data_IF_511796801579
#
_entry.id   IF_511796801579
#
_cell.length_a   1.000
_cell.length_b   1.000
_cell.length_c   1.000
_cell.angle_alpha   90.00
_cell.angle_beta   90.00
_cell.angle_gamma   90.00
#
_symmetry.space_group_name_H-M   'P 1'
#
loop_
_entity.id
_entity.type
_entity.pdbx_description
1 polymer ?
#
# COMPACT_ATOMS: atom_id res chain seq x y z
N UNK A 1 -2.47 38.28 33.22
CA UNK A 1 -2.06 37.82 31.50
C UNK A 1 -1.91 36.67 32.14
N UNK A 2 -2.88 35.23 31.74
CA UNK A 2 -3.01 33.82 31.42
C UNK A 2 -3.96 33.66 30.10
N UNK A 3 -3.16 33.43 29.44
CA UNK A 3 -4.06 33.38 28.08
C UNK A 3 -3.53 33.19 26.68
N UNK A 4 -2.35 32.53 26.99
CA UNK A 4 -1.24 32.11 25.63
C UNK A 4 -0.11 31.24 25.16
N UNK A 5 -1.14 30.06 26.00
CA UNK A 5 -0.11 28.78 26.08
C UNK A 5 -0.87 27.39 25.52
N UNK A 6 -1.84 27.71 25.02
CA UNK A 6 -2.56 26.32 24.73
C UNK A 6 -2.79 25.96 23.42
N UNK A 7 -2.18 26.63 22.41
CA UNK A 7 -2.15 26.39 21.04
C UNK A 7 -1.68 25.48 19.93
N UNK A 8 -0.22 24.74 21.06
CA UNK A 8 0.27 23.91 20.01
C UNK A 8 0.65 22.52 19.79
N UNK A 9 -1.13 21.79 20.71
CA UNK A 9 -1.13 20.55 20.74
C UNK A 9 -2.20 19.81 19.78
N UNK A 10 -2.21 20.26 19.25
CA UNK A 10 -3.18 20.04 17.58
C UNK A 10 -2.60 19.45 16.34
N UNK A 11 -1.34 19.84 16.43
CA UNK A 11 -0.77 19.41 14.80
C UNK A 11 -0.33 17.63 14.68
N UNK A 12 -0.47 16.62 15.94
CA UNK A 12 0.16 15.30 16.17
C UNK A 12 -0.10 14.27 16.16
N UNK A 13 -1.95 14.28 15.36
CA UNK A 13 -2.35 13.18 15.01
C UNK A 13 -3.08 12.74 14.20
N UNK A 14 -2.28 12.84 13.12
CA UNK A 14 -2.83 12.64 11.72
C UNK A 14 -1.88 11.42 11.09
N UNK A 15 -1.38 10.82 11.75
CA UNK A 15 -0.75 9.90 10.53
C UNK A 15 -1.10 8.65 11.24
N UNK A 16 -2.54 8.59 11.06
CA UNK A 16 -3.27 6.86 10.50
C UNK A 16 -2.74 6.75 9.68
N UNK A 17 -1.86 5.82 9.62
CA UNK A 17 -1.22 4.82 8.28
C UNK A 17 -2.69 4.24 8.27
N UNK A 18 -3.34 4.76 7.23
CA UNK A 18 -4.73 4.32 6.28
C UNK A 18 -3.83 2.90 5.80
N UNK A 19 -4.81 1.97 6.29
CA UNK A 19 -4.94 0.15 6.12
C UNK A 19 -4.70 0.37 4.63
N UNK A 20 -4.09 -0.12 3.19
CA UNK A 20 -4.19 0.12 1.89
C UNK A 20 -5.70 -0.82 2.01
N UNK A 21 -6.03 -1.62 2.44
CA UNK A 21 -7.33 -2.30 1.95
C UNK A 21 -8.08 -1.71 2.46
N UNK A 22 -8.49 -0.96 3.57
CA UNK A 22 -9.22 -0.16 3.56
C UNK A 22 -9.81 1.15 2.45
N UNK A 23 -8.30 1.80 2.02
CA UNK A 23 -8.50 2.81 1.03
C UNK A 23 -9.00 1.92 -0.61
N UNK A 24 -8.85 0.23 -0.51
CA UNK A 24 -8.82 -0.03 -1.77
C UNK A 24 -10.51 0.36 -1.75
N UNK A 25 -11.34 -0.48 -0.37
CA UNK A 25 -12.46 -0.68 -1.06
C UNK A 25 -13.14 0.98 -0.88
N UNK A 26 -12.85 1.75 -0.30
CA UNK A 26 -13.17 3.28 -0.48
C UNK A 26 -13.50 3.34 -1.88
N UNK A 27 -12.22 2.85 -2.49
CA UNK A 27 -12.17 3.25 -3.86
C UNK A 27 -13.53 2.48 -4.87
N UNK A 28 -13.76 1.15 -4.67
CA UNK A 28 -14.71 0.67 -5.48
C UNK A 28 -15.88 0.95 -5.52
N UNK A 29 -16.36 1.96 -4.96
CA UNK A 29 -17.79 2.91 -5.31
C UNK A 29 -17.57 3.71 -6.51
N UNK A 30 -16.36 4.56 -6.10
CA UNK A 30 -15.69 5.47 -6.83
C UNK A 30 -15.56 4.97 -8.23
N UNK A 31 -14.64 4.29 -8.38
CA UNK A 31 -14.36 3.44 -10.17
C UNK A 31 -15.74 2.77 -10.72
N UNK A 32 -16.85 2.40 -9.78
CA UNK A 32 -18.18 2.45 -10.62
C UNK A 32 -18.79 3.51 -10.91
N UNK A 33 -18.67 4.46 -10.07
CA UNK A 33 -19.22 6.00 -10.61
C UNK A 33 -18.39 6.50 -12.14
N UNK A 34 -17.06 6.52 -12.28
CA UNK A 34 -16.30 7.00 -13.13
C UNK A 34 -16.62 6.06 -14.24
N UNK A 35 -17.12 4.62 -14.13
CA UNK A 35 -17.15 3.77 -15.28
C UNK A 35 -18.54 4.39 -15.98
N UNK A 36 -19.34 4.36 -14.67
CA UNK A 36 -21.03 4.43 -15.48
C UNK A 36 -20.63 6.01 -16.09
N UNK A 37 -20.46 6.74 -15.37
CA UNK A 37 -20.07 8.01 -16.03
C UNK A 37 -19.25 8.52 -17.23
N UNK A 38 -18.45 7.78 -17.66
CA UNK A 38 -17.52 7.27 -19.41
C UNK A 38 -18.30 6.35 -20.08
N UNK A 39 -19.46 5.90 -19.50
CA UNK A 39 -19.44 5.11 -20.64
C UNK A 39 -21.12 6.10 -20.69
N UNK A 40 -21.66 6.95 -19.80
CA UNK A 40 -22.42 8.17 -19.94
C UNK A 40 -22.24 8.98 -21.57
N UNK A 41 -20.89 9.38 -21.14
CA UNK A 41 -20.53 10.50 -21.59
C UNK A 41 -19.98 10.03 -22.92
N UNK A 42 -19.07 9.30 -23.03
CA UNK A 42 -18.99 8.70 -24.43
C UNK A 42 -20.23 7.85 -25.28
N UNK A 43 -21.06 7.43 -24.91
CA UNK A 43 -22.88 7.29 -25.28
C UNK A 43 -23.23 8.43 -26.17
N UNK A 44 -23.46 9.87 -25.02
CA UNK A 44 -23.91 11.10 -25.62
C UNK A 44 -23.49 11.54 -26.52
N UNK A 45 -21.68 11.68 -26.77
CA UNK A 45 -20.93 11.76 -27.46
C UNK A 45 -21.13 11.55 -29.13
N UNK A 46 -21.33 9.88 -29.00
CA UNK A 46 -21.76 9.16 -30.00
C UNK A 46 -22.81 9.56 -31.04
N UNK A 47 -24.34 9.58 -29.90
CA UNK A 47 -25.48 10.20 -30.39
C UNK A 47 -25.15 11.51 -30.77
N UNK A 48 -24.45 12.48 -30.44
CA UNK A 48 -24.01 13.35 -31.00
C UNK A 48 -23.66 13.80 -32.12
N UNK A 49 -22.77 12.88 -32.20
CA UNK A 49 -21.75 12.73 -33.87
C UNK A 49 -22.61 12.38 -34.71
N UNK A 50 -23.49 11.34 -34.30
CA UNK A 50 -24.25 10.54 -35.64
C UNK A 50 -25.87 11.60 -35.51
N UNK A 51 -25.97 12.73 -34.73
CA UNK A 51 -26.72 14.13 -35.30
C UNK A 51 -26.07 14.37 -36.19
N UNK A 52 -24.75 15.05 -36.27
CA UNK A 52 -23.89 16.22 -36.80
C UNK A 52 -24.21 15.28 -38.08
N UNK A 53 -23.71 13.94 -38.04
CA UNK A 53 -22.96 13.44 -39.55
C UNK A 53 -24.48 13.11 -40.00
N UNK A 54 -25.58 13.04 -39.79
CA UNK A 54 -27.22 12.78 -40.19
C UNK A 54 -27.54 14.47 -40.38
N UNK A 55 -27.19 15.73 -40.69
CA UNK A 55 -27.43 17.35 -40.38
C UNK A 55 -28.28 17.11 -39.67
N UNK A 56 -28.81 16.80 -38.90
CA UNK A 56 -29.62 17.36 -37.62
C UNK A 56 -29.64 18.39 -36.49
N UNK A 57 -28.11 18.11 -35.98
CA UNK A 57 -27.43 19.17 -35.45
C UNK A 57 -26.31 19.91 -36.33
N UNK A 58 -26.40 21.25 -35.75
CA UNK A 58 -24.92 22.31 -35.92
C UNK A 58 -23.72 21.55 -35.25
N UNK A 59 -22.48 21.34 -35.47
CA UNK A 59 -21.40 20.98 -34.32
C UNK A 59 -21.18 22.18 -33.56
N UNK A 60 -21.66 23.26 -33.47
CA UNK A 60 -21.42 24.18 -32.25
C UNK A 60 -22.23 23.90 -30.92
N UNK A 61 -22.48 22.61 -30.79
CA UNK A 61 -22.38 22.35 -29.07
C UNK A 61 -21.10 21.87 -28.44
N UNK A 62 -20.61 22.36 -27.75
CA UNK A 62 -19.22 21.78 -26.87
C UNK A 62 -19.88 20.42 -26.60
N UNK A 63 -19.64 19.02 -27.05
CA UNK A 63 -19.65 17.75 -26.17
C UNK A 63 -18.86 17.28 -24.92
N UNK A 64 -19.50 16.50 -23.99
CA UNK A 64 -18.35 16.56 -22.96
C UNK A 64 -17.39 15.58 -23.18
N UNK A 65 -16.13 16.30 -22.97
CA UNK A 65 -14.93 15.42 -23.16
C UNK A 65 -14.54 14.19 -22.49
N UNK A 66 -14.85 12.94 -23.03
CA UNK A 66 -14.45 11.72 -23.06
C UNK A 66 -13.17 11.85 -22.22
N UNK A 67 -11.99 12.60 -22.83
CA UNK A 67 -10.78 12.30 -22.32
C UNK A 67 -10.68 12.27 -20.94
N UNK A 68 -11.31 13.48 -20.86
CA UNK A 68 -11.35 13.97 -19.22
C UNK A 68 -11.58 12.31 -18.00
N UNK A 69 -12.88 12.38 -18.49
CA UNK A 69 -13.46 10.55 -17.69
C UNK A 69 -12.86 9.68 -17.87
N UNK A 70 -12.18 9.85 -19.14
CA UNK A 70 -11.37 8.68 -19.59
C UNK A 70 -10.03 8.38 -18.42
N UNK A 71 -9.57 9.80 -18.05
CA UNK A 71 -8.07 9.95 -17.58
C UNK A 71 -8.84 9.69 -15.86
N UNK A 72 -9.78 10.17 -15.53
CA UNK A 72 -10.45 9.95 -13.88
C UNK A 72 -10.68 8.53 -14.14
N UNK A 73 -11.70 7.73 -14.64
CA UNK A 73 -11.06 6.16 -14.56
C UNK A 73 -9.70 5.44 -14.31
N UNK A 74 -9.00 5.95 -15.43
CA UNK A 74 -7.85 5.12 -15.26
C UNK A 74 -7.25 5.81 -14.06
N UNK A 75 -6.90 7.23 -13.57
CA UNK A 75 -6.49 7.44 -12.39
C UNK A 75 -7.04 6.70 -11.14
N UNK A 76 -8.34 6.14 -10.78
CA UNK A 76 -9.30 5.98 -9.82
C UNK A 76 -8.28 4.16 -9.78
N UNK A 77 -8.43 3.52 -11.13
CA UNK A 77 -7.42 2.14 -11.34
C UNK A 77 -5.91 2.04 -10.77
N UNK A 78 -5.44 2.96 -11.05
CA UNK A 78 -4.09 3.04 -10.80
C UNK A 78 -3.68 3.20 -9.40
N UNK A 79 -4.80 3.83 -8.33
CA UNK A 79 -4.76 4.22 -7.10
C UNK A 79 -5.09 2.63 -6.53
N UNK A 80 -5.99 2.02 -7.36
CA UNK A 80 -6.68 0.45 -6.52
C UNK A 80 -5.34 -0.36 -6.86
N UNK A 81 -4.70 -0.38 -7.66
CA UNK A 81 -3.53 -1.24 -7.96
C UNK A 81 -2.33 -0.89 -7.32
N UNK A 82 -2.34 0.48 -7.38
CA UNK A 82 -1.04 1.09 -5.69
C UNK A 82 -1.64 -0.03 -4.70
N UNK A 83 -3.04 0.20 -4.27
CA UNK A 83 -3.41 -0.11 -2.98
C UNK A 83 -3.30 -2.00 -2.40
N UNK A 84 -3.63 -2.60 -3.65
CA UNK A 84 -3.55 -4.14 -3.31
C UNK A 84 -2.48 -4.32 -3.52
N UNK A 85 -1.07 -3.30 -4.37
CA UNK A 85 0.21 -3.93 -4.65
C UNK A 85 0.90 -3.93 -2.67
N UNK A 86 0.73 -2.84 -2.24
CA UNK A 86 1.25 -2.42 -1.15
C UNK A 86 0.34 -3.65 -0.48
N UNK A 87 -1.18 -3.42 -0.27
CA UNK A 87 -1.69 -4.32 0.57
C UNK A 87 -0.73 -6.57 0.98
N UNK A 88 -0.48 -6.30 -0.61
CA UNK A 88 0.59 -7.74 -0.56
C UNK A 88 1.43 -7.86 -0.13
N UNK A 89 2.15 -6.49 -0.17
CA UNK A 89 3.91 -6.39 0.67
C UNK A 89 3.48 -6.31 1.47
N UNK A 90 3.02 -5.56 2.64
CA UNK A 90 2.28 -6.06 3.77
C UNK A 90 2.60 -7.25 4.04
N UNK A 91 1.25 -7.71 3.25
CA UNK A 91 1.15 -9.26 3.76
C UNK A 91 2.49 -10.23 3.85
N UNK A 92 3.45 -9.97 2.56
CA UNK A 92 4.63 -10.81 2.59
C UNK A 92 5.41 -9.97 4.08
N UNK A 93 5.33 -9.40 4.24
CA UNK A 93 6.14 -8.46 4.85
C UNK A 93 6.10 -9.23 6.64
N UNK A 94 4.63 -9.17 6.65
CA UNK A 94 3.81 -9.54 8.11
C UNK A 94 4.50 -10.95 8.28
N UNK A 95 3.86 -12.06 7.23
CA UNK A 95 4.75 -13.23 6.95
C UNK A 95 6.25 -13.56 7.43
N UNK A 96 6.73 -13.02 6.30
CA UNK A 96 8.46 -13.16 6.75
C UNK A 96 8.26 -12.89 8.18
N UNK A 97 8.24 -11.32 9.00
CA UNK A 97 8.22 -11.08 10.29
C UNK A 97 7.99 -12.29 11.24
N UNK A 98 7.22 -13.01 11.05
CA UNK A 98 6.47 -14.18 12.10
C UNK A 98 7.51 -15.15 11.68
N UNK A 99 7.79 -15.96 10.15
CA UNK A 99 8.62 -16.54 10.26
C UNK A 99 9.75 -16.19 10.96
N UNK A 100 10.97 -15.14 11.14
CA UNK A 100 12.14 -14.99 11.37
C UNK A 100 11.74 -13.96 12.98
N UNK A 101 10.64 -13.56 13.45
CA UNK A 101 10.40 -12.91 14.68
C UNK A 101 9.32 -12.90 15.16
N UNK A 102 9.00 -14.59 15.63
CA UNK A 102 7.39 -14.42 16.07
C UNK A 102 6.84 -13.48 16.74
N UNK A 103 7.52 -12.80 17.54
CA UNK A 103 6.62 -12.02 18.45
C UNK A 103 6.84 -10.37 17.90
N UNK A 104 6.57 -9.71 17.97
CA UNK A 104 6.50 -8.26 17.56
C UNK A 104 7.18 -7.05 18.54
N UNK A 105 8.30 -7.13 18.19
CA UNK A 105 9.02 -5.77 19.03
C UNK A 105 8.10 -4.38 19.23
N UNK A 106 7.81 -4.08 20.52
CA UNK A 106 7.15 -2.82 20.91
C UNK A 106 7.88 -1.45 20.13
N UNK A 107 7.17 -0.65 19.23
CA UNK A 107 8.09 0.81 18.63
C UNK A 107 7.36 1.55 19.74
N UNK A 108 8.36 2.65 20.55
CA UNK A 108 8.39 3.34 21.14
C UNK A 108 7.23 4.62 20.66
N UNK A 109 7.11 4.46 19.69
CA UNK A 109 6.14 5.59 19.37
C UNK A 109 4.77 5.35 18.69
N UNK A 110 4.37 4.59 18.92
CA UNK A 110 3.08 3.75 18.41
C UNK A 110 1.48 4.06 20.01
N UNK A 111 0.76 4.43 20.40
CA UNK A 111 0.46 4.20 21.41
C UNK A 111 -0.12 2.70 21.39
N UNK A 112 -0.11 2.25 22.38
CA UNK A 112 -0.12 0.72 23.11
C UNK A 112 -1.38 0.71 21.80
N UNK A 113 -1.37 -0.62 20.85
CA UNK A 113 -2.61 -1.38 20.03
C UNK A 113 -3.74 -1.96 21.28
N UNK A 114 -4.28 -1.57 21.28
CA UNK A 114 -5.98 -1.93 22.40
C UNK A 114 -6.23 -3.44 21.74
N UNK A 115 -5.10 -4.15 21.28
CA UNK A 115 -5.22 -6.26 21.31
C UNK A 115 -4.10 -6.38 22.07
N UNK A 116 -4.64 -7.29 22.99
CA UNK A 116 -3.37 -8.16 23.96
C UNK A 116 -3.01 -9.37 23.10
N UNK A 117 -1.94 -8.67 21.99
CA UNK A 117 -0.79 -9.29 21.36
C UNK A 117 0.40 -9.28 22.47
N UNK A 118 0.77 -10.30 22.75
CA UNK A 118 2.06 -10.49 23.62
C UNK A 118 3.58 -10.12 22.22
N UNK A 119 4.11 -9.02 23.36
CA UNK A 119 4.66 -7.86 22.57
C UNK A 119 6.28 -9.23 23.19
N UNK A 120 7.34 -9.09 22.18
CA UNK A 120 8.65 -9.15 22.42
C UNK A 120 9.47 -8.13 22.84
N UNK A 121 10.15 -8.38 24.62
CA UNK A 121 11.08 -6.69 25.41
C UNK A 121 12.57 -6.96 24.09
N UNK A 122 13.10 -6.01 24.27
CA UNK A 122 13.94 -5.45 23.20
C UNK A 122 14.83 -6.77 23.67
N UNK A 123 15.25 -6.78 24.96
CA UNK A 123 16.36 -7.46 25.29
C UNK A 123 15.98 -8.91 24.68
N UNK A 124 15.08 -9.22 24.80
CA UNK A 124 15.13 -10.84 23.92
C UNK A 124 14.92 -10.71 22.29
N UNK A 125 14.55 -10.11 21.66
CA UNK A 125 14.78 -9.59 20.38
C UNK A 125 16.19 -9.59 20.24
N UNK A 126 17.41 -9.06 21.04
CA UNK A 126 18.47 -8.69 20.61
C UNK A 126 19.17 -9.89 20.90
N UNK A 127 18.37 -11.17 22.30
CA UNK A 127 19.09 -12.59 21.78
C UNK A 127 18.66 -12.82 20.91
N UNK A 128 17.36 -13.51 20.16
CA UNK A 128 17.11 -13.53 19.15
C UNK A 128 17.95 -13.64 17.78
N UNK A 129 18.15 -12.42 17.56
CA UNK A 129 19.56 -11.51 16.87
C UNK A 129 20.99 -12.89 17.03
N UNK A 130 21.28 -12.04 18.25
CA UNK A 130 22.46 -13.05 18.41
C UNK A 130 22.75 -14.55 18.38
N UNK A 131 21.42 -15.20 18.13
CA UNK A 131 21.24 -16.53 17.76
C UNK A 131 21.29 -16.90 16.49
N UNK A 132 20.86 -15.83 15.78
CA UNK A 132 20.61 -16.41 14.02
C UNK A 132 22.00 -15.55 13.69
N UNK A 133 22.94 -14.70 14.54
CA UNK A 133 23.97 -14.52 13.63
C UNK A 133 24.93 -15.23 14.04
N UNK A 134 24.98 -16.32 15.74
CA UNK A 134 25.33 -17.49 15.45
C UNK A 134 25.22 -18.98 14.50
N UNK A 135 24.54 -18.95 14.32
CA UNK A 135 23.67 -20.19 13.31
C UNK A 135 23.94 -19.63 11.80
N UNK A 136 23.95 -18.54 11.30
CA UNK A 136 24.55 -17.64 10.25
C UNK A 136 26.24 -18.29 10.35
N UNK A 137 26.72 -17.74 11.36
CA UNK A 137 28.50 -18.26 11.54
C UNK A 137 28.88 -19.66 10.83
N UNK A 138 27.91 -20.50 11.64
CA UNK A 138 27.89 -22.24 11.78
C UNK A 138 27.90 -23.12 10.33
N UNK A 139 26.58 -22.04 9.88
CA UNK A 139 26.52 -22.27 8.65
C UNK A 139 27.77 -21.84 7.64
N UNK A 140 28.39 -20.90 7.70
CA UNK A 140 29.15 -20.49 7.06
C UNK A 140 30.43 -21.44 7.18
N UNK A 141 30.64 -21.66 8.13
CA UNK A 141 31.87 -22.47 8.73
C UNK A 141 32.06 -23.77 8.42
N UNK A 142 30.84 -24.47 8.01
CA UNK A 142 30.32 -25.63 7.83
C UNK A 142 30.73 -25.58 6.18
N UNK A 143 30.16 -24.98 5.60
CA UNK A 143 30.43 -24.35 3.87
C UNK A 143 31.82 -24.04 3.48
N UNK A 144 32.45 -23.69 4.50
CA UNK A 144 34.65 -23.47 3.94
C UNK A 144 34.63 -24.75 4.29
N UNK A 145 34.62 -25.41 5.32
CA UNK A 145 34.91 -26.89 5.69
C UNK A 145 34.53 -27.67 4.68
N UNK A 146 33.46 -27.75 4.12
CA UNK A 146 32.99 -28.28 2.92
C UNK A 146 34.16 -28.06 1.35
N UNK A 147 33.98 -26.85 1.25
CA UNK A 147 34.72 -26.50 0.08
C UNK A 147 36.76 -26.48 0.03
N UNK A 148 37.00 -26.68 1.11
CA UNK A 148 38.26 -27.04 1.85
C UNK A 148 38.56 -28.39 1.21
N UNK A 149 37.44 -29.25 2.15
CA UNK A 149 37.54 -30.85 1.73
C UNK A 149 37.14 -30.96 0.38
N UNK A 150 36.68 -30.58 -0.38
CA UNK A 150 36.31 -30.44 -2.19
C UNK A 150 37.46 -29.98 -2.82
N UNK A 151 38.14 -29.11 -2.42
CA UNK A 151 39.10 -28.20 -3.18
C UNK A 151 40.98 -28.86 -3.19
N UNK A 152 40.77 -29.45 -1.43
CA UNK A 152 41.88 -30.65 -1.06
C UNK A 152 42.03 -31.77 -0.72
N UNK A 153 41.96 -32.48 -2.05
CA UNK A 153 42.52 -34.05 -2.15
C UNK A 153 42.25 -34.19 -3.60
N UNK A 154 43.46 -33.48 -4.47
CA UNK A 154 44.10 -34.63 -5.39
C UNK A 154 45.85 -34.24 -5.31
#
# INVERSE_FOLDING_TARGET
MAGQQQQQQQQQQQTMEVDPVSKFKLLVPHLKESLVNLMRIAGQNLVHNAAIDNQLKSGDNPSQRVDKNLEEFYSTLDQIELNLRLAQECLTQHQESVRHAPLPVPIMSKPEPSGEGQTMPYGQFLGLARSQVTCAKEIHDALVRCADDLGGKR
#
